data_IF_567458819933
#
_entry.id   IF_567458819933
#
_cell.length_a   1.000
_cell.length_b   1.000
_cell.length_c   1.000
_cell.angle_alpha   90.00
_cell.angle_beta   90.00
_cell.angle_gamma   90.00
#
_symmetry.space_group_name_H-M   'P 1'
#
loop_
_entity.id
_entity.type
_entity.pdbx_description
1 polymer ?
#
# COMPACT_ATOMS: atom_id res chain seq x y z
N UNK A 1 6.17 -20.38 7.82
CA UNK A 1 6.27 -18.74 8.02
C UNK A 1 5.41 -17.92 8.82
N UNK A 2 5.50 -18.02 10.57
CA UNK A 2 4.38 -17.12 10.90
C UNK A 2 4.32 -15.51 10.75
N UNK A 3 3.00 -15.20 10.31
CA UNK A 3 2.66 -13.74 10.23
C UNK A 3 3.14 -12.54 11.48
N UNK A 4 3.89 -12.77 12.19
CA UNK A 4 4.74 -12.23 13.07
C UNK A 4 5.98 -11.27 12.51
N UNK A 5 6.09 -10.82 10.76
CA UNK A 5 6.81 -10.02 10.69
C UNK A 5 6.87 -8.76 10.40
N UNK A 6 5.59 -8.28 11.06
CA UNK A 6 4.99 -6.99 10.53
C UNK A 6 4.81 -5.97 11.44
N UNK A 7 4.64 -6.62 13.06
CA UNK A 7 4.20 -5.95 14.00
C UNK A 7 2.34 -5.84 14.55
N UNK A 8 2.04 -5.10 15.26
CA UNK A 8 0.50 -4.56 15.08
C UNK A 8 -0.03 -3.65 14.68
N UNK A 9 1.63 -3.22 13.52
CA UNK A 9 1.76 -1.61 12.51
C UNK A 9 0.83 -2.29 11.61
N UNK A 10 0.07 -0.75 10.95
CA UNK A 10 -0.58 -0.39 10.09
C UNK A 10 0.48 -0.78 8.56
N UNK A 11 -0.23 -1.58 6.98
CA UNK A 11 0.69 -1.45 6.26
C UNK A 11 0.05 -1.40 5.17
N UNK A 12 1.01 -0.71 4.23
CA UNK A 12 0.27 -0.46 2.72
C UNK A 12 0.62 -1.55 1.69
N UNK A 13 -0.41 -2.59 1.30
CA UNK A 13 -0.14 -3.24 0.66
C UNK A 13 -0.71 -3.04 -1.04
N UNK A 14 0.35 -2.56 -1.97
CA UNK A 14 0.05 -2.44 -3.64
C UNK A 14 0.55 -3.20 -4.42
N UNK A 15 -0.87 -3.81 -5.20
CA UNK A 15 -0.39 -5.30 -5.94
C UNK A 15 -0.50 -4.71 -7.48
N UNK A 16 0.03 -5.74 -8.23
CA UNK A 16 0.15 -5.29 -9.60
C UNK A 16 -1.10 -5.10 -10.19
N UNK A 17 -1.03 -5.27 -11.98
CA UNK A 17 -2.06 -4.70 -12.31
C UNK A 17 -1.88 -3.58 -14.04
N UNK A 18 -1.07 -3.86 -14.00
CA UNK A 18 -0.58 -3.03 -15.67
C UNK A 18 -1.41 -1.09 -15.23
N UNK A 19 -1.83 -0.74 -16.35
CA UNK A 19 -2.34 0.58 -15.96
C UNK A 19 -3.67 1.24 -14.74
N UNK A 20 -4.02 -0.35 -14.63
CA UNK A 20 -5.09 -0.28 -13.51
C UNK A 20 -4.75 0.42 -12.07
N UNK A 21 -3.72 -0.28 -11.94
CA UNK A 21 -3.09 0.48 -10.53
C UNK A 21 -2.00 1.83 -10.67
N UNK A 22 -3.04 3.06 -11.88
CA UNK A 22 -2.88 4.37 -11.17
C UNK A 22 -4.13 4.36 -10.21
N UNK A 23 -4.82 3.74 -9.88
CA UNK A 23 -5.85 3.71 -8.72
C UNK A 23 -5.27 3.88 -7.51
N UNK A 24 -4.13 3.19 -7.58
CA UNK A 24 -3.46 3.20 -6.16
C UNK A 24 -2.89 4.69 -5.23
N UNK A 25 -2.96 5.66 -6.59
CA UNK A 25 -2.97 7.23 -6.38
C UNK A 25 -3.89 7.58 -5.34
N UNK A 26 -5.39 7.21 -6.28
CA UNK A 26 -6.59 7.53 -5.18
C UNK A 26 -6.85 7.40 -3.99
N UNK A 27 -6.55 5.94 -4.00
CA UNK A 27 -6.55 5.28 -2.50
C UNK A 27 -5.18 5.47 -1.80
N UNK A 28 -3.79 6.20 -2.06
CA UNK A 28 -3.02 6.45 -0.64
C UNK A 28 -3.89 8.25 -0.46
N UNK A 29 -4.12 8.81 -1.25
CA UNK A 29 -4.94 10.16 -1.23
C UNK A 29 -6.19 9.92 0.16
N UNK A 30 -6.86 9.14 -0.24
CA UNK A 30 -7.93 8.79 0.66
C UNK A 30 -7.47 8.17 2.07
N UNK A 31 -6.25 7.57 2.06
CA UNK A 31 -5.54 7.01 3.59
C UNK A 31 -4.99 8.69 4.08
N UNK A 32 -4.67 9.28 3.14
CA UNK A 32 -3.97 10.72 3.51
C UNK A 32 -5.32 11.69 3.94
N UNK A 33 -6.43 11.83 3.67
CA UNK A 33 -7.41 12.56 3.98
C UNK A 33 -8.08 11.83 5.20
N UNK A 34 -7.73 10.51 5.44
CA UNK A 34 -8.47 9.94 7.17
C UNK A 34 -7.15 9.91 8.13
N UNK A 35 -6.55 10.78 7.75
CA UNK A 35 -5.47 10.30 8.72
C UNK A 35 -4.56 8.68 8.94
N UNK A 36 -4.38 8.47 8.14
CA UNK A 36 -3.93 7.18 8.22
C UNK A 36 -2.84 6.83 7.80
N UNK A 37 -1.18 7.00 8.07
CA UNK A 37 0.06 7.15 8.23
C UNK A 37 0.14 5.44 8.51
N UNK A 38 0.54 4.63 6.85
CA UNK A 38 0.86 3.67 6.96
C UNK A 38 2.64 3.38 7.47
N UNK A 39 3.08 2.24 8.60
CA UNK A 39 4.59 2.28 8.72
C UNK A 39 5.37 1.89 7.47
N UNK A 40 4.91 1.13 6.86
CA UNK A 40 5.50 0.88 5.28
C UNK A 40 4.58 0.66 4.49
N UNK A 41 5.67 0.47 2.87
CA UNK A 41 4.43 0.26 1.91
C UNK A 41 5.24 -0.75 1.03
N UNK A 42 4.19 -2.04 0.77
CA UNK A 42 5.00 -3.05 0.09
C UNK A 42 4.34 -2.90 -1.18
N UNK A 43 5.07 -3.12 -2.59
CA UNK A 43 4.37 -2.98 -3.71
C UNK A 43 5.08 -4.23 -4.97
N UNK A 44 4.10 -4.68 -5.66
CA UNK A 44 4.48 -5.48 -6.79
C UNK A 44 4.07 -4.15 -8.25
N UNK A 45 5.36 -4.93 -9.05
CA UNK A 45 5.32 -3.94 -10.29
C UNK A 45 4.70 -2.36 -10.43
N UNK A 46 3.71 -2.35 -11.21
CA UNK A 46 3.37 -1.15 -10.87
C UNK A 46 2.68 -0.33 -9.31
N UNK A 47 2.14 -1.06 -8.38
CA UNK A 47 1.68 -0.93 -7.46
C UNK A 47 4.02 -0.83 -6.54
N UNK A 48 4.76 -1.47 -6.79
CA UNK A 48 6.25 -0.66 -6.58
C UNK A 48 6.50 0.59 -6.94
N UNK A 49 6.11 1.13 -8.20
CA UNK A 49 6.58 2.55 -8.65
C UNK A 49 5.67 4.01 -8.46
N UNK A 50 4.31 3.11 -8.15
CA UNK A 50 3.20 4.14 -7.80
C UNK A 50 3.34 4.55 -6.20
#
# INVERSE_FOLDING_TARGET
MTAGALGEEIWAVLGGGGLKGLAHVGAWQALDEAGIEPRGIVGTSIGALV
#
